data_IF_276567994473
#
_entry.id   IF_276567994473
#
_cell.length_a   1.000
_cell.length_b   1.000
_cell.length_c   1.000
_cell.angle_alpha   90.00
_cell.angle_beta   90.00
_cell.angle_gamma   90.00
#
_symmetry.space_group_name_H-M   'P 1'
#
loop_
_entity.id
_entity.type
_entity.pdbx_description
1 polymer ?
#
# COMPACT_ATOMS: atom_id res chain seq x y z
N UNK A 1 1.46 -4.70 4.78
CA UNK A 1 2.06 -3.20 5.65
C UNK A 1 3.62 -3.38 5.24
N UNK A 2 4.68 -4.17 4.89
CA UNK A 2 5.72 -4.25 4.73
C UNK A 2 5.78 -3.35 3.86
N UNK A 3 5.38 -3.53 2.20
CA UNK A 3 5.44 -2.72 1.35
C UNK A 3 5.17 -1.59 1.62
N UNK A 4 4.46 -1.41 2.16
CA UNK A 4 3.84 0.27 3.05
C UNK A 4 5.22 0.99 3.79
N UNK A 5 5.64 -0.19 4.49
CA UNK A 5 7.12 0.90 5.03
C UNK A 5 7.85 0.69 4.38
N UNK A 6 8.41 -0.13 3.79
CA UNK A 6 9.48 -0.05 2.80
C UNK A 6 8.97 1.35 1.56
N UNK A 7 7.99 1.44 0.84
CA UNK A 7 7.63 2.61 0.24
C UNK A 7 7.69 4.21 1.09
N UNK A 8 7.06 4.25 2.50
CA UNK A 8 7.50 5.06 2.95
C UNK A 8 9.02 5.67 2.92
N UNK A 9 9.65 4.65 3.60
CA UNK A 9 11.45 4.44 3.41
C UNK A 9 11.84 5.02 2.14
N UNK A 10 11.80 4.69 1.46
CA UNK A 10 12.19 5.63 -0.17
C UNK A 10 12.16 6.84 0.02
N UNK A 11 10.43 7.01 -0.32
CA UNK A 11 10.14 8.19 -0.17
C UNK A 11 10.53 9.20 0.43
N UNK A 12 11.57 8.74 1.67
CA UNK A 12 11.93 10.36 2.55
C UNK A 12 13.57 9.63 2.68
N UNK A 13 13.66 9.19 1.97
CA UNK A 13 15.57 8.67 1.56
C UNK A 13 16.25 10.31 0.79
N UNK A 14 17.18 10.27 0.43
CA UNK A 14 17.82 11.03 0.02
C UNK A 14 17.60 11.09 -1.44
N UNK A 15 17.00 12.12 -2.04
CA UNK A 15 16.33 12.97 -3.46
C UNK A 15 15.20 12.07 -3.72
N UNK A 16 14.16 11.47 -2.16
CA UNK A 16 12.91 10.92 -2.51
C UNK A 16 12.25 12.03 -2.71
N UNK A 17 10.88 11.81 -3.36
CA UNK A 17 9.79 12.48 -3.25
C UNK A 17 9.24 13.19 -2.08
N UNK A 18 9.42 13.22 -0.76
CA UNK A 18 9.18 13.73 0.29
C UNK A 18 10.70 13.88 0.88
N UNK A 19 11.76 14.22 0.33
CA UNK A 19 12.78 14.71 0.39
C UNK A 19 12.76 16.23 1.49
N UNK A 20 13.58 16.52 2.88
CA UNK A 20 13.57 17.25 3.20
C UNK A 20 11.88 18.03 4.18
N UNK A 21 10.86 16.78 4.07
CA UNK A 21 9.94 17.09 5.08
C UNK A 21 9.82 16.43 6.51
N UNK A 22 10.98 15.69 6.52
CA UNK A 22 11.17 15.17 8.16
C UNK A 22 12.50 15.94 8.83
N UNK A 23 12.00 16.77 9.87
CA UNK A 23 13.35 17.42 10.39
C UNK A 23 14.36 16.54 10.91
N UNK A 24 14.22 15.27 11.16
CA UNK A 24 14.99 14.00 11.57
C UNK A 24 16.06 13.75 10.75
N UNK A 25 17.56 13.81 10.97
CA UNK A 25 18.07 13.37 9.78
C UNK A 25 18.26 11.78 9.80
N UNK A 26 17.76 10.95 10.31
CA UNK A 26 17.88 9.36 10.31
C UNK A 26 16.74 9.09 8.97
N UNK A 27 17.03 9.31 8.29
CA UNK A 27 16.08 8.96 6.77
C UNK A 27 16.24 7.56 6.26
N UNK A 28 16.91 6.48 7.06
CA UNK A 28 16.96 5.03 7.44
C UNK A 28 17.13 3.99 8.28
N UNK A 29 16.72 4.85 9.98
CA UNK A 29 16.56 4.20 10.56
C UNK A 29 15.91 2.91 11.26
N UNK A 30 16.16 2.41 12.65
CA UNK A 30 15.02 1.18 12.97
C UNK A 30 14.15 2.33 13.96
N UNK A 31 14.35 3.31 14.63
CA UNK A 31 12.95 4.39 14.88
C UNK A 31 12.04 4.98 14.02
N UNK A 32 13.11 5.10 12.77
CA UNK A 32 11.70 5.32 11.39
C UNK A 32 10.82 4.09 11.27
N UNK A 33 11.38 2.90 11.18
CA UNK A 33 10.69 1.83 10.50
C UNK A 33 9.59 1.40 12.05
N UNK A 34 10.17 1.93 13.36
CA UNK A 34 9.11 1.40 13.92
C UNK A 34 7.92 2.60 14.28
N UNK A 35 8.09 4.19 13.95
CA UNK A 35 7.19 4.84 13.74
C UNK A 35 6.41 5.03 12.80
N UNK A 36 6.94 4.28 11.39
CA UNK A 36 5.96 4.04 10.76
C UNK A 36 5.01 2.92 10.66
N UNK A 37 5.40 1.84 11.08
CA UNK A 37 4.84 1.24 11.60
C UNK A 37 3.30 1.12 12.68
N UNK A 38 4.14 1.84 13.34
CA UNK A 38 2.80 1.98 14.63
C UNK A 38 1.80 3.20 13.97
N UNK A 39 2.30 4.00 13.37
CA UNK A 39 1.35 4.76 11.99
C UNK A 39 0.25 4.02 11.23
N UNK A 40 0.95 3.44 11.06
CA UNK A 40 -0.27 1.92 10.09
C UNK A 40 -0.89 1.54 10.60
N UNK A 41 -0.14 0.84 11.49
CA UNK A 41 -1.27 0.22 12.76
C UNK A 41 -2.34 0.54 13.12
N UNK A 42 -1.72 2.09 13.44
CA UNK A 42 -3.37 2.96 13.90
C UNK A 42 -4.19 3.56 13.65
N UNK A 43 -3.58 3.59 11.85
CA UNK A 43 -4.37 4.58 10.36
C UNK A 43 -5.42 3.26 9.93
N UNK A 44 -4.82 2.03 9.89
CA UNK A 44 -5.49 0.83 9.41
C UNK A 44 -6.74 0.49 10.40
N UNK A 45 -5.67 0.50 12.25
CA UNK A 45 -7.02 -0.10 12.87
C UNK A 45 -8.35 0.79 13.03
N UNK A 46 -8.30 2.16 13.16
CA UNK A 46 -9.16 3.65 13.05
C UNK A 46 -9.72 3.67 11.58
N UNK A 47 -9.33 2.90 10.24
CA UNK A 47 -10.31 2.82 9.15
C UNK A 47 -11.03 1.62 9.41
N UNK A 48 -10.80 0.65 9.58
CA UNK A 48 -11.35 -0.45 9.87
C UNK A 48 -12.77 -0.30 10.71
N UNK A 49 -12.53 0.51 12.16
CA UNK A 49 -13.28 0.57 13.29
C UNK A 49 -14.52 1.71 12.26
N UNK A 50 -14.15 2.37 11.63
CA UNK A 50 -14.77 3.29 10.82
C UNK A 50 -15.67 2.21 9.62
N UNK A 51 -14.72 1.33 9.20
CA UNK A 51 -15.29 1.06 7.92
C UNK A 51 -16.43 -0.43 8.72
N UNK A 52 -16.35 -0.94 9.94
CA UNK A 52 -17.14 -1.74 10.52
C UNK A 52 -18.09 -1.24 11.11
N UNK A 53 -18.33 0.21 11.98
CA UNK A 53 -18.95 1.05 11.80
C UNK A 53 -20.29 1.39 10.87
N UNK A 54 -19.65 1.65 9.65
CA UNK A 54 -20.23 2.28 8.45
C UNK A 54 -21.47 0.96 8.00
N UNK A 55 -22.84 1.43 8.00
CA UNK A 55 -23.91 0.59 7.83
C UNK A 55 -23.99 0.31 6.18
N UNK A 56 -23.85 1.80 5.45
CA UNK A 56 -23.68 1.73 4.03
C UNK A 56 -23.08 0.93 2.93
N UNK A 57 -23.28 0.70 2.00
CA UNK A 57 -22.32 -0.41 0.76
C UNK A 57 -20.67 0.60 1.10
N UNK A 58 -20.22 -0.47 1.12
CA UNK A 58 -18.70 -0.44 1.73
C UNK A 58 -18.02 -1.61 0.88
N UNK A 59 -16.68 -1.25 0.54
CA UNK A 59 -15.49 -2.51 -0.17
C UNK A 59 -14.61 -2.59 0.30
N UNK A 60 -13.67 -3.03 0.72
CA UNK A 60 -12.79 -3.61 1.21
C UNK A 60 -11.52 -4.09 -0.13
N UNK A 61 -10.58 -3.55 0.01
CA UNK A 61 -9.47 -3.89 -1.29
C UNK A 61 -8.48 -3.92 -0.98
N UNK A 62 -7.58 -5.22 -0.76
CA UNK A 62 -6.14 -4.88 -0.78
C UNK A 62 -5.12 -4.66 -2.12
N UNK A 63 -4.14 -4.05 -1.38
CA UNK A 63 -3.46 -3.62 -3.06
C UNK A 63 -2.91 -5.12 -3.76
N UNK A 64 -2.52 -5.95 -3.29
CA UNK A 64 -2.36 -7.31 -4.03
C UNK A 64 -3.34 -7.55 -4.80
N UNK A 65 -4.35 -7.93 -4.18
CA UNK A 65 -5.65 -8.24 -4.94
C UNK A 65 -6.09 -7.77 -6.56
N UNK A 66 -5.78 -5.86 -5.89
CA UNK A 66 -5.92 -4.81 -7.07
C UNK A 66 -4.97 -5.18 -8.14
N UNK A 67 -3.73 -5.28 -7.57
CA UNK A 67 -2.21 -5.30 -8.77
C UNK A 67 -2.74 -6.52 -9.31
N UNK A 68 -3.53 -7.51 -9.17
CA UNK A 68 -3.17 -9.23 -9.63
C UNK A 68 -4.43 -9.20 -10.51
N UNK A 69 -5.41 -8.91 -10.19
CA UNK A 69 -6.57 -8.27 -10.95
C UNK A 69 -7.21 -7.13 -11.05
N UNK A 70 -7.00 -6.07 -11.70
CA UNK A 70 -7.37 -4.81 -11.70
C UNK A 70 -8.70 -4.25 -12.10
N UNK A 71 -9.13 -4.94 -13.24
CA UNK A 71 -10.36 -5.38 -13.85
C UNK A 71 -11.53 -6.04 -12.91
N UNK A 72 -11.32 -7.55 -12.67
CA UNK A 72 -12.27 -8.44 -11.66
C UNK A 72 -12.66 -7.07 -10.42
N UNK A 73 -11.14 -6.87 -9.90
CA UNK A 73 -11.17 -6.17 -8.51
C UNK A 73 -12.43 -4.80 -8.76
N UNK A 74 -11.74 -4.42 -9.58
CA UNK A 74 -12.84 -2.45 -10.12
C UNK A 74 -14.42 -3.32 -10.22
N UNK A 75 -14.36 -4.01 -10.90
CA UNK A 75 -15.69 -4.89 -10.98
C UNK A 75 -16.76 -4.85 -9.75
N UNK A 76 -16.36 -5.50 -9.33
CA UNK A 76 -16.64 -6.12 -7.46
C UNK A 76 -16.20 -5.19 -6.96
N UNK A 77 -15.45 -3.70 -6.65
CA UNK A 77 -15.85 -2.12 -6.31
C UNK A 77 -17.13 -1.50 -6.77
N UNK A 78 -17.39 -1.91 -7.72
CA UNK A 78 -18.48 -0.65 -8.57
C UNK A 78 -20.03 -1.37 -8.32
N UNK A 79 -19.97 -2.65 -8.30
CA UNK A 79 -20.83 -3.94 -7.87
C UNK A 79 -21.48 -3.58 -6.83
N UNK A 80 -20.51 -3.69 -5.76
CA UNK A 80 -20.37 -3.88 -4.09
C UNK A 80 -21.14 -2.20 -3.65
N UNK A 81 -20.55 -1.43 -4.60
CA UNK A 81 -21.54 0.28 -4.30
C UNK A 81 -22.22 0.52 -5.12
N UNK A 82 -22.95 -0.08 -5.67
CA UNK A 82 -24.17 -0.21 -6.49
C UNK A 82 -24.03 1.22 -7.85
N UNK A 83 -23.00 0.95 -7.97
CA UNK A 83 -22.49 2.08 -8.87
C UNK A 83 -22.70 1.22 -10.52
N UNK A 84 -23.51 1.87 -11.53
CA UNK A 84 -23.65 1.41 -12.57
C UNK A 84 -22.60 1.98 -13.63
N UNK A 85 -21.79 1.23 -14.28
CA UNK A 85 -20.33 0.86 -15.23
C UNK A 85 -20.68 0.19 -16.56
N UNK A 86 -20.22 0.97 -17.34
CA UNK A 86 -20.20 -0.29 -19.03
C UNK A 86 -18.83 -0.92 -18.61
N UNK A 87 -18.98 -2.25 -19.13
CA UNK A 87 -17.97 -2.52 -18.83
C UNK A 87 -16.44 -2.44 -19.91
N UNK A 88 -17.02 -1.53 -21.06
CA UNK A 88 -15.86 -1.31 -21.91
C UNK A 88 -15.62 0.12 -21.27
N UNK A 89 -16.02 1.21 -20.41
CA UNK A 89 -15.73 2.12 -19.70
C UNK A 89 -14.92 1.92 -18.95
N UNK A 90 -15.55 0.93 -18.01
CA UNK A 90 -14.31 0.30 -16.82
C UNK A 90 -12.81 -0.09 -17.57
N UNK A 91 -13.09 -1.39 -18.18
CA UNK A 91 -11.77 -1.67 -18.96
C UNK A 91 -11.06 -0.64 -19.32
N UNK A 92 -11.32 0.32 -20.64
CA UNK A 92 -10.46 1.76 -20.61
C UNK A 92 -10.08 2.14 -19.35
N UNK A 93 -10.90 2.48 -18.53
CA UNK A 93 -10.43 3.14 -17.06
C UNK A 93 -9.04 2.51 -16.54
N UNK A 94 -9.57 1.16 -16.50
CA UNK A 94 -8.61 0.15 -15.61
C UNK A 94 -6.90 0.31 -16.10
N UNK A 95 -7.26 0.35 -18.32
CA UNK A 95 -6.16 0.50 -18.94
C UNK A 95 -5.02 1.41 -19.29
N UNK A 96 -6.24 2.68 -18.91
CA UNK A 96 -5.50 4.00 -18.91
C UNK A 96 -4.49 4.29 -18.22
N UNK A 97 -5.02 4.09 -16.63
CA UNK A 97 -4.47 3.92 -15.20
C UNK A 97 -3.42 3.07 -14.65
N UNK A 98 -2.87 1.98 -15.67
CA UNK A 98 -2.35 1.04 -15.96
C UNK A 98 -0.71 1.20 -15.18
N UNK A 99 0.17 0.72 -14.30
CA UNK A 99 1.24 0.58 -14.18
C UNK A 99 1.93 1.05 -15.10
N UNK A 100 1.76 0.20 -16.28
CA UNK A 100 2.71 -0.14 -17.80
C UNK A 100 2.78 1.17 -18.52
N UNK A 101 1.55 2.13 -18.40
CA UNK A 101 0.89 3.04 -19.26
C UNK A 101 1.91 4.55 -18.15
N UNK A 102 2.27 4.70 -17.21
CA UNK A 102 2.96 5.22 -16.52
C UNK A 102 4.63 5.80 -17.15
N UNK A 103 5.04 6.75 -17.56
CA UNK A 103 6.13 6.99 -18.44
C UNK A 103 7.62 6.80 -17.19
N UNK A 104 8.58 6.16 -18.04
CA UNK A 104 9.43 5.77 -17.37
C UNK A 104 10.41 6.91 -16.30
N UNK A 105 10.37 7.92 -17.07
CA UNK A 105 11.01 8.98 -16.53
C UNK A 105 10.07 9.13 -15.27
N UNK A 106 8.83 9.03 -14.85
CA UNK A 106 8.15 9.24 -13.64
C UNK A 106 8.05 8.13 -12.67
N UNK A 107 8.64 6.66 -13.09
CA UNK A 107 9.05 5.81 -12.61
C UNK A 107 10.57 5.58 -11.63
N UNK A 108 10.40 4.45 -10.75
CA UNK A 108 11.62 4.31 -9.96
C UNK A 108 11.86 4.80 -8.85
N UNK A 109 13.08 4.48 -8.18
CA UNK A 109 13.58 4.68 -7.02
C UNK A 109 13.52 6.10 -6.42
N UNK A 110 13.29 6.99 -5.05
CA UNK A 110 12.76 7.78 -4.70
C UNK A 110 11.59 8.74 -5.33
N UNK A 111 10.85 7.99 -6.39
CA UNK A 111 10.00 8.49 -7.04
C UNK A 111 8.13 8.27 -6.27
N UNK A 112 7.48 8.66 -6.47
CA UNK A 112 6.59 8.78 -6.65
C UNK A 112 5.92 7.12 -7.05
N UNK A 113 5.91 7.10 -8.07
CA UNK A 113 5.33 5.57 -8.72
C UNK A 113 6.79 4.89 -8.71
N UNK A 114 7.03 4.13 -7.72
CA UNK A 114 8.20 3.26 -7.36
C UNK A 114 8.29 2.24 -7.65
N UNK A 115 7.92 0.63 -7.50
CA UNK A 115 7.95 0.01 -7.83
C UNK A 115 6.65 -1.17 -8.76
N UNK A 116 5.53 -0.82 -8.35
CA UNK A 116 4.39 -1.42 -8.13
C UNK A 116 4.44 -2.83 -8.43
N UNK A 117 5.01 -3.34 -7.12
CA UNK A 117 5.06 -4.68 -7.14
C UNK A 117 5.32 -5.33 -5.56
N UNK A 118 4.02 -6.02 -5.63
CA UNK A 118 4.31 -6.45 -3.85
C UNK A 118 5.19 -7.52 -3.72
N UNK A 119 5.60 -7.33 -2.57
CA UNK A 119 6.76 -8.34 -2.07
C UNK A 119 8.40 -7.83 -2.56
N UNK A 120 7.88 -6.70 -2.47
CA UNK A 120 9.45 -5.69 -3.20
C UNK A 120 10.03 -5.43 -1.55
N UNK A 121 9.41 -4.90 -0.85
CA UNK A 121 10.40 -5.16 0.78
C UNK A 121 10.96 -6.15 1.06
N UNK A 122 11.00 -7.32 0.55
CA UNK A 122 11.80 -8.60 0.73
C UNK A 122 13.42 -7.75 0.21
N UNK A 123 13.62 -7.14 -0.58
CA UNK A 123 14.91 -6.55 -0.94
C UNK A 123 15.17 -5.04 -0.40
N UNK A 124 14.15 -4.17 0.19
CA UNK A 124 13.97 -3.19 0.19
C UNK A 124 13.99 -2.91 1.93
N UNK A 125 14.08 -3.83 2.79
CA UNK A 125 14.02 -4.06 4.33
C UNK A 125 14.69 -4.73 4.66
N UNK A 126 16.08 -4.40 5.86
CA UNK A 126 16.81 -5.36 6.72
C UNK A 126 15.85 -6.45 7.02
N UNK A 127 16.80 -7.66 7.47
CA UNK A 127 16.00 -8.29 8.48
C UNK A 127 15.33 -8.29 9.76
N UNK A 128 16.32 -6.99 10.46
CA UNK A 128 15.95 -6.75 11.69
C UNK A 128 14.78 -5.64 11.58
N UNK A 129 14.43 -4.92 10.43
CA UNK A 129 13.46 -3.94 10.37
C UNK A 129 12.13 -4.54 9.74
N UNK A 130 12.45 -5.58 9.05
CA UNK A 130 11.30 -6.82 8.60
C UNK A 130 10.76 -7.33 10.07
N UNK A 131 11.10 -8.08 11.09
CA UNK A 131 11.14 -8.22 12.59
C UNK A 131 10.48 -7.24 12.82
N UNK A 132 10.63 -5.99 13.34
CA UNK A 132 10.24 -4.79 13.77
C UNK A 132 8.69 -4.17 13.21
N UNK A 133 8.37 -4.42 11.88
CA UNK A 133 7.46 -4.26 11.08
C UNK A 133 6.34 -5.28 11.23
N UNK A 134 6.83 -6.55 11.48
CA UNK A 134 5.68 -7.72 11.63
C UNK A 134 5.18 -7.63 13.18
N UNK A 135 6.42 -7.98 14.13
CA UNK A 135 6.10 -7.64 15.73
C UNK A 135 4.78 -6.85 16.00
N UNK A 136 5.26 -4.87 15.18
CA UNK A 136 3.77 -4.05 15.62
C UNK A 136 2.74 -4.43 14.72
N UNK A 137 2.67 -4.82 14.02
CA UNK A 137 1.55 -5.07 12.77
C UNK A 137 1.30 -6.36 12.89
N UNK A 138 1.53 -7.06 13.76
CA UNK A 138 1.37 -8.53 14.21
C UNK A 138 -0.09 -8.85 14.09
N UNK A 139 -1.22 -8.34 14.61
CA UNK A 139 -2.75 -8.27 15.10
C UNK A 139 -3.27 -8.22 13.55
N UNK A 140 -2.64 -6.99 12.56
CA UNK A 140 -3.29 -7.02 11.19
C UNK A 140 -3.27 -7.96 10.01
N UNK A 141 -1.83 -8.34 10.57
CA UNK A 141 -1.33 -9.67 9.71
C UNK A 141 -1.93 -11.13 9.70
N UNK A 142 -2.37 -10.85 11.17
CA UNK A 142 -3.74 -12.39 11.54
C UNK A 142 -4.69 -12.20 11.14
N UNK A 143 -5.50 -10.56 10.81
CA UNK A 143 -6.84 -10.30 10.38
C UNK A 143 -6.97 -10.53 8.98
N UNK A 144 -5.74 -9.82 7.85
CA UNK A 144 -5.73 -9.59 6.32
C UNK A 144 -4.57 -11.05 5.84
N UNK A 145 -4.48 -11.62 6.51
CA UNK A 145 -3.27 -12.52 6.09
C UNK A 145 -3.35 -13.91 6.71
N UNK A 146 -4.62 -14.16 7.23
CA UNK A 146 -4.87 -15.38 8.12
C UNK A 146 -3.74 -16.75 7.91
N UNK A 147 -3.21 -17.16 6.38
CA UNK A 147 -2.42 -18.15 5.85
C UNK A 147 -0.87 -17.95 5.95
N UNK A 148 -0.82 -16.85 6.85
CA UNK A 148 0.70 -15.87 5.73
C UNK A 148 0.50 -15.57 4.57
N UNK A 149 1.33 -14.18 4.13
CA UNK A 149 1.32 -13.54 3.09
C UNK A 149 1.64 -14.73 1.52
N UNK A 150 1.33 -13.70 0.50
CA UNK A 150 2.30 -14.09 -0.44
C UNK A 150 3.92 -12.97 -0.40
#
# INVERSE_FOLDING_TARGET
PRDVVASWMDAHSEGGWKDGQDKDKKKNSGPTVRGRSRRYMKNVGEAKKAYEAHRGRKVLVRYEDLRADTLGTMRRVYSTLGIEVGEEELRRAVEEHSWERIPQEEKGEGKFYRKASPGSWREDLTPEQIEVVEKITAPLLKEFYPNGTP
#
